data_IF_835738567356
#
_entry.id   IF_835738567356
#
_cell.length_a   1.000
_cell.length_b   1.000
_cell.length_c   1.000
_cell.angle_alpha   90.00
_cell.angle_beta   90.00
_cell.angle_gamma   90.00
#
_symmetry.space_group_name_H-M   'P 1'
#
loop_
_entity.id
_entity.type
_entity.pdbx_description
1 polymer ?
#
# COMPACT_ATOMS: atom_id res chain seq x y z
N UNK A 1 6.29 28.03 -23.36
CA UNK A 1 5.94 28.60 -22.37
C UNK A 1 4.68 29.85 -22.39
N UNK A 2 4.70 30.48 -23.34
CA UNK A 2 3.39 31.14 -23.86
C UNK A 2 2.07 31.07 -23.80
N UNK A 3 2.03 29.61 -24.40
CA UNK A 3 0.50 28.91 -24.10
C UNK A 3 0.51 27.98 -23.07
N UNK A 4 1.32 28.44 -22.21
CA UNK A 4 1.10 27.35 -20.46
C UNK A 4 0.73 28.60 -19.76
N UNK A 5 0.96 29.87 -19.87
CA UNK A 5 0.41 31.37 -18.79
C UNK A 5 -0.91 31.74 -19.91
N UNK A 6 -0.75 31.45 -20.91
CA UNK A 6 -2.50 31.87 -21.45
C UNK A 6 -3.52 30.65 -21.00
N UNK A 7 -3.28 29.79 -21.02
CA UNK A 7 -4.42 28.44 -20.21
C UNK A 7 -4.41 29.31 -19.38
N UNK A 8 -3.41 28.89 -18.23
CA UNK A 8 -3.39 29.57 -17.32
C UNK A 8 -4.38 30.64 -16.76
N UNK A 9 -4.29 31.73 -17.30
CA UNK A 9 -5.32 32.94 -17.73
C UNK A 9 -6.37 32.52 -17.86
N UNK A 10 -6.68 31.88 -18.56
CA UNK A 10 -8.11 31.42 -19.12
C UNK A 10 -9.07 30.78 -18.03
N UNK A 11 -8.44 29.99 -17.77
CA UNK A 11 -8.72 29.13 -16.16
C UNK A 11 -9.10 29.37 -15.05
N UNK A 12 -7.85 30.41 -14.88
CA UNK A 12 -8.40 31.39 -13.63
C UNK A 12 -9.52 32.12 -13.52
N UNK A 13 -10.51 32.63 -14.71
CA UNK A 13 -11.70 33.37 -15.53
C UNK A 13 -12.48 32.52 -14.98
N UNK A 14 -12.62 30.86 -14.86
CA UNK A 14 -13.89 30.37 -14.86
C UNK A 14 -14.01 30.01 -13.55
N UNK A 15 -13.39 30.48 -12.15
CA UNK A 15 -13.93 29.94 -11.48
C UNK A 15 -14.09 28.32 -10.67
N UNK A 16 -13.83 27.93 -11.26
CA UNK A 16 -13.75 25.98 -11.34
C UNK A 16 -12.52 26.01 -10.60
N UNK A 17 -12.59 24.78 -9.72
CA UNK A 17 -11.22 24.18 -8.52
C UNK A 17 -10.07 23.98 -9.20
N UNK A 18 -9.29 24.92 -9.47
CA UNK A 18 -8.04 24.94 -10.22
C UNK A 18 -6.31 24.30 -9.46
N UNK A 19 -6.20 23.60 -8.01
CA UNK A 19 -5.15 23.42 -8.15
C UNK A 19 -4.20 22.67 -8.06
N UNK A 20 -5.01 21.37 -7.93
CA UNK A 20 -4.00 19.99 -7.58
C UNK A 20 -3.88 19.22 -8.82
N UNK A 21 -4.56 18.94 -10.00
CA UNK A 21 -4.50 18.47 -11.10
C UNK A 21 -3.26 18.73 -11.71
N UNK A 22 -3.24 20.16 -11.90
CA UNK A 22 -2.00 21.20 -12.57
C UNK A 22 -0.88 20.74 -11.83
N UNK A 23 -0.66 20.47 -10.63
CA UNK A 23 0.16 21.18 -9.85
C UNK A 23 0.70 19.20 -9.59
N UNK A 24 0.49 18.82 -10.03
CA UNK A 24 0.77 16.53 -10.16
C UNK A 24 1.15 16.56 -11.55
N UNK A 25 0.29 17.24 -12.33
CA UNK A 25 0.81 17.18 -13.75
C UNK A 25 1.97 17.69 -13.77
N UNK A 26 2.30 18.76 -13.74
CA UNK A 26 3.43 19.89 -13.52
C UNK A 26 4.84 18.82 -12.72
N UNK A 27 4.41 18.47 -11.55
CA UNK A 27 5.50 17.68 -10.94
C UNK A 27 5.73 16.59 -11.82
N UNK A 28 4.78 15.80 -12.44
CA UNK A 28 5.21 14.75 -13.12
C UNK A 28 6.13 14.92 -14.23
N UNK A 29 6.01 16.04 -15.20
CA UNK A 29 6.81 16.45 -16.01
C UNK A 29 8.28 16.25 -15.81
N UNK A 30 8.47 17.72 -14.68
CA UNK A 30 9.78 18.22 -14.17
C UNK A 30 10.22 16.33 -13.24
N UNK A 31 10.27 15.52 -12.35
CA UNK A 31 10.16 14.24 -11.72
C UNK A 31 10.99 13.27 -13.34
N UNK A 32 10.23 13.62 -14.41
CA UNK A 32 10.85 12.81 -15.67
C UNK A 32 12.00 12.86 -16.48
N UNK A 33 11.82 14.60 -16.01
CA UNK A 33 13.34 15.31 -16.62
C UNK A 33 14.38 14.76 -15.85
N UNK A 34 14.09 15.24 -14.74
CA UNK A 34 15.37 14.65 -13.46
C UNK A 34 15.63 13.51 -13.08
N UNK A 35 14.43 12.33 -13.28
CA UNK A 35 14.74 11.16 -13.43
C UNK A 35 14.70 9.98 -14.23
N UNK A 36 15.20 10.09 -15.64
CA UNK A 36 14.90 9.39 -16.73
C UNK A 36 14.29 8.05 -16.97
N UNK A 37 15.53 7.68 -16.11
CA UNK A 37 15.80 6.02 -15.62
C UNK A 37 14.44 5.24 -14.95
N UNK A 38 14.10 6.48 -13.92
CA UNK A 38 12.72 5.98 -13.24
C UNK A 38 11.52 5.16 -14.41
N UNK A 39 11.24 4.14 -13.26
CA UNK A 39 10.37 2.86 -13.86
C UNK A 39 10.28 3.02 -16.00
N UNK A 40 11.22 3.29 -16.56
CA UNK A 40 11.53 3.11 -17.54
C UNK A 40 10.36 2.66 -18.72
N UNK A 41 10.57 1.30 -17.72
CA UNK A 41 9.37 0.16 -18.87
C UNK A 41 8.19 0.05 -18.87
N UNK A 42 8.17 0.74 -17.42
CA UNK A 42 6.35 0.78 -17.00
C UNK A 42 5.50 1.91 -18.75
N UNK A 43 4.44 1.28 -18.56
CA UNK A 43 3.34 2.26 -19.38
C UNK A 43 2.28 2.79 -18.88
N UNK A 44 2.85 2.40 -17.83
CA UNK A 44 1.42 3.62 -16.16
C UNK A 44 2.39 4.36 -15.48
N UNK A 45 3.12 5.43 -15.81
CA UNK A 45 4.24 6.11 -15.22
C UNK A 45 3.56 7.61 -14.22
N UNK A 46 2.55 8.06 -15.28
CA UNK A 46 1.60 8.92 -14.45
C UNK A 46 0.68 8.42 -12.79
N UNK A 47 0.83 6.87 -13.01
CA UNK A 47 -0.49 6.54 -11.90
C UNK A 47 0.80 5.70 -10.81
N UNK A 48 1.92 6.11 -11.12
CA UNK A 48 2.98 5.09 -9.89
C UNK A 48 3.16 6.57 -9.79
N UNK A 49 3.71 7.76 -10.37
CA UNK A 49 4.14 8.86 -10.20
C UNK A 49 2.91 9.50 -8.98
N UNK A 50 1.82 9.46 -9.35
CA UNK A 50 0.64 9.99 -8.10
C UNK A 50 0.81 9.25 -7.22
N UNK A 51 0.79 7.73 -7.14
CA UNK A 51 0.82 6.59 -6.10
C UNK A 51 2.29 6.59 -4.99
N UNK A 52 3.14 7.25 -5.83
CA UNK A 52 4.21 6.79 -4.98
C UNK A 52 4.07 8.86 -3.80
N UNK A 53 4.33 10.08 -5.16
CA UNK A 53 3.93 10.93 -4.31
C UNK A 53 2.38 10.97 -2.94
N UNK A 54 1.69 10.46 -3.62
CA UNK A 54 0.87 10.30 -2.10
C UNK A 54 0.91 9.88 -0.76
N UNK A 55 1.65 8.52 -1.06
CA UNK A 55 2.22 7.83 0.43
C UNK A 55 3.21 8.66 0.46
N UNK A 56 4.22 9.48 0.33
CA UNK A 56 4.84 10.63 0.82
C UNK A 56 4.41 11.51 0.94
N UNK A 57 3.23 12.12 0.88
CA UNK A 57 2.82 13.28 1.24
C UNK A 57 2.43 12.81 2.33
N UNK A 58 1.39 11.68 2.61
CA UNK A 58 0.32 11.12 3.78
C UNK A 58 1.32 10.92 4.77
N UNK A 59 2.57 10.11 4.64
CA UNK A 59 3.30 9.84 5.33
C UNK A 59 3.95 10.59 7.11
N UNK A 60 3.86 11.61 6.63
CA UNK A 60 3.74 12.42 8.09
C UNK A 60 3.01 12.71 8.85
N UNK A 61 1.27 12.72 8.16
CA UNK A 61 -0.05 12.52 8.75
C UNK A 61 -0.31 11.24 9.09
N UNK A 62 -0.23 10.25 8.70
CA UNK A 62 -0.13 9.06 9.29
C UNK A 62 0.72 8.52 10.30
N UNK A 63 1.53 8.71 10.44
CA UNK A 63 2.91 8.84 11.19
C UNK A 63 2.18 9.85 12.93
N UNK A 64 1.29 11.02 12.63
CA UNK A 64 1.24 11.51 13.96
C UNK A 64 -0.21 10.90 14.03
N UNK A 65 -1.29 10.40 13.04
CA UNK A 65 -2.94 9.65 12.97
C UNK A 65 -2.16 8.34 14.80
N UNK A 66 -1.06 8.27 13.84
CA UNK A 66 -0.83 6.73 14.85
C UNK A 66 -0.59 6.73 16.12
N UNK A 67 -0.73 7.93 16.74
CA UNK A 67 -0.13 7.73 18.48
C UNK A 67 -1.88 8.33 18.64
N UNK A 68 -2.98 8.65 18.15
CA UNK A 68 -4.20 8.78 18.48
C UNK A 68 -4.35 8.12 19.25
N UNK A 69 -4.83 7.97 20.90
CA UNK A 69 -5.34 7.13 21.61
C UNK A 69 -7.03 6.59 21.45
N UNK A 70 -7.43 7.31 20.97
CA UNK A 70 -9.03 6.78 20.63
C UNK A 70 -9.88 6.23 18.92
N UNK A 71 -8.82 5.97 18.49
CA UNK A 71 -8.53 5.47 16.73
C UNK A 71 -8.77 4.17 17.00
N UNK A 72 -10.01 3.97 16.05
CA UNK A 72 -10.79 2.62 16.03
C UNK A 72 -9.57 1.38 15.47
N UNK A 73 -9.81 -0.01 16.05
CA UNK A 73 -8.49 -1.07 15.68
C UNK A 73 -8.81 -1.10 14.32
N UNK A 74 -9.58 -1.07 13.95
CA UNK A 74 -9.34 -1.27 12.06
C UNK A 74 -8.48 0.22 11.29
N UNK A 75 -8.69 1.13 12.06
CA UNK A 75 -8.08 2.38 11.40
C UNK A 75 -6.44 2.21 11.96
N UNK A 76 -6.40 1.71 13.18
CA UNK A 76 -5.17 1.85 13.40
C UNK A 76 -4.74 0.62 12.55
N UNK A 77 -4.82 -0.24 12.14
CA UNK A 77 -4.42 -1.59 11.37
C UNK A 77 -4.27 -1.14 10.07
N UNK A 78 -5.15 -0.34 9.31
CA UNK A 78 -4.73 0.57 8.52
C UNK A 78 -3.95 1.71 8.09
N UNK A 79 -3.54 2.13 9.32
CA UNK A 79 -2.28 3.49 9.23
C UNK A 79 -1.24 2.42 9.49
N UNK A 80 -0.70 1.51 10.16
CA UNK A 80 0.03 0.50 10.38
C UNK A 80 0.59 -0.16 9.31
N UNK A 81 -0.84 -0.53 8.71
CA UNK A 81 0.04 -0.88 7.39
C UNK A 81 0.38 -0.02 6.08
N UNK A 82 0.01 0.82 5.82
CA UNK A 82 0.18 1.85 4.67
C UNK A 82 1.50 2.82 5.63
N UNK A 83 1.77 2.92 6.36
CA UNK A 83 3.49 2.93 6.52
C UNK A 83 4.24 2.56 6.77
N UNK A 84 3.97 0.72 6.92
CA UNK A 84 5.43 -0.12 6.50
C UNK A 84 4.76 -0.26 4.99
N UNK A 85 4.55 0.16 4.19
CA UNK A 85 4.63 0.41 3.19
C UNK A 85 5.22 1.15 2.27
N UNK A 86 4.92 2.57 3.02
CA UNK A 86 5.61 3.43 2.64
C UNK A 86 7.06 3.40 2.84
N UNK A 87 8.23 2.86 3.66
CA UNK A 87 9.22 2.51 4.05
C UNK A 87 10.11 1.89 3.15
N UNK A 88 9.83 1.38 2.11
CA UNK A 88 10.50 0.39 1.07
C UNK A 88 10.88 1.52 -0.27
N UNK A 89 9.73 2.52 -0.32
CA UNK A 89 10.24 3.92 -1.69
C UNK A 89 11.63 4.77 -1.12
N UNK A 90 11.71 5.01 -0.15
CA UNK A 90 13.11 5.76 0.62
C UNK A 90 14.55 5.90 0.26
N UNK A 91 14.80 5.78 -1.51
CA UNK A 91 16.34 5.64 -1.83
C UNK A 91 17.70 5.07 -1.10
N UNK A 92 17.87 4.74 -2.80
CA UNK A 92 19.58 3.89 -2.51
C UNK A 92 20.15 4.67 -1.39
N UNK A 93 20.03 4.03 -0.14
CA UNK A 93 21.30 4.17 0.54
C UNK A 93 21.98 2.66 1.32
N UNK A 94 23.24 2.43 0.75
CA UNK A 94 23.76 1.19 1.23
C UNK A 94 23.37 0.48 2.31
N UNK A 95 23.70 -0.70 2.48
CA UNK A 95 22.89 -1.39 3.45
C UNK A 95 23.81 -1.71 4.51
N UNK A 96 23.64 -1.78 5.92
CA UNK A 96 24.13 -2.34 7.07
C UNK A 96 23.91 -3.18 7.43
N UNK A 97 23.98 -3.95 7.35
CA UNK A 97 23.71 -5.43 8.22
C UNK A 97 22.45 -6.00 8.32
N UNK A 98 22.91 -7.16 7.58
CA UNK A 98 21.32 -7.96 8.20
C UNK A 98 21.33 -8.12 9.80
N UNK A 99 19.56 -7.66 9.34
CA UNK A 99 18.95 -7.99 10.20
C UNK A 99 18.70 -9.54 10.25
N UNK A 100 19.36 -10.28 10.99
CA UNK A 100 18.75 -11.98 10.59
C UNK A 100 17.75 -11.91 11.30
N UNK A 101 16.68 -12.79 10.07
CA UNK A 101 15.52 -13.43 10.48
C UNK A 101 15.70 -14.39 11.40
N UNK A 102 15.05 -13.82 12.75
CA UNK A 102 14.72 -15.17 13.91
C UNK A 102 13.88 -15.90 13.25
N UNK A 103 14.80 -17.07 12.66
CA UNK A 103 14.32 -18.55 12.64
C UNK A 103 14.61 -19.27 13.88
N UNK A 104 13.19 -18.66 15.10
CA UNK A 104 13.29 -19.92 16.15
C UNK A 104 12.18 -20.82 15.80
N UNK A 105 12.48 -21.98 16.11
CA UNK A 105 11.95 -23.64 15.50
C UNK A 105 11.41 -24.35 15.31
N UNK A 106 11.47 -24.87 14.58
CA UNK A 106 9.79 -25.98 14.30
C UNK A 106 9.29 -26.60 15.53
N UNK A 107 8.15 -25.74 16.11
CA UNK A 107 7.13 -26.59 17.28
C UNK A 107 6.09 -27.38 16.19
N UNK A 108 5.86 -28.50 16.81
CA UNK A 108 4.68 -28.77 15.94
C UNK A 108 3.42 -28.22 15.94
N UNK A 109 2.86 -28.93 14.52
CA UNK A 109 1.44 -27.87 13.91
C UNK A 109 0.54 -28.26 14.82
N UNK A 110 0.32 -27.76 15.91
CA UNK A 110 -0.86 -27.76 16.41
C UNK A 110 -2.04 -28.56 15.81
N UNK A 111 -2.95 -29.49 15.59
CA UNK A 111 -3.90 -29.87 14.80
C UNK A 111 -5.11 -29.24 15.38
N UNK A 112 -6.12 -28.11 15.17
CA UNK A 112 -7.22 -27.39 15.09
C UNK A 112 -8.33 -28.36 14.68
N UNK A 113 -9.57 -28.48 15.29
CA UNK A 113 -11.29 -29.01 15.10
C UNK A 113 -11.41 -28.09 13.85
N UNK A 114 -11.40 -28.66 12.66
CA UNK A 114 -12.36 -27.95 11.35
C UNK A 114 -13.59 -27.16 11.77
N UNK A 115 -13.45 -25.87 11.42
CA UNK A 115 -14.92 -24.70 12.09
C UNK A 115 -15.99 -25.06 11.09
N UNK A 116 -16.17 -26.03 9.94
CA UNK A 116 -16.70 -26.19 8.83
C UNK A 116 -17.43 -27.36 9.34
N UNK A 117 -17.18 -28.10 9.81
CA UNK A 117 -17.86 -29.70 10.12
C UNK A 117 -18.38 -30.13 11.64
N UNK A 118 -19.68 -30.53 11.44
CA UNK A 118 -20.75 -30.81 12.83
C UNK A 118 -19.85 -31.01 14.00
N UNK A 119 -20.00 -30.24 14.91
CA UNK A 119 -19.42 -30.64 16.40
C UNK A 119 -19.14 -32.57 16.89
N UNK A 120 -20.37 -33.17 16.20
CA UNK A 120 -20.31 -34.05 16.34
C UNK A 120 -19.22 -35.46 15.79
N UNK A 121 -18.77 -34.77 14.86
CA UNK A 121 -17.64 -35.64 13.69
C UNK A 121 -16.12 -35.48 14.60
N UNK A 122 -15.44 -34.47 15.64
CA UNK A 122 -14.43 -33.66 15.66
C UNK A 122 -13.71 -34.14 14.55
N UNK A 123 -13.51 -33.39 13.43
CA UNK A 123 -12.63 -33.11 12.13
C UNK A 123 -11.27 -32.52 12.67
N UNK A 124 -10.34 -32.73 12.65
CA UNK A 124 -8.88 -32.07 12.97
C UNK A 124 -8.52 -32.00 11.73
N UNK A 125 -7.79 -30.49 11.70
CA UNK A 125 -7.14 -29.95 10.73
C UNK A 125 -6.05 -29.65 10.66
N UNK A 126 -4.90 -29.26 10.08
CA UNK A 126 -3.94 -28.83 9.78
C UNK A 126 -3.36 -27.69 9.15
N UNK A 127 -4.32 -27.51 8.18
CA UNK A 127 -4.84 -26.11 7.30
C UNK A 127 -5.95 -25.45 7.73
N UNK A 128 -5.41 -23.86 7.75
CA UNK A 128 -6.55 -23.07 8.17
C UNK A 128 -8.14 -23.15 7.16
N UNK A 129 -7.93 -23.46 5.76
CA UNK A 129 -9.57 -24.14 5.32
C UNK A 129 -9.21 -24.87 4.28
N UNK A 130 -9.74 -26.20 4.54
CA UNK A 130 -10.34 -27.29 3.46
C UNK A 130 -10.69 -28.52 4.01
N UNK A 131 -12.02 -28.84 4.49
CA UNK A 131 -12.74 -29.78 4.50
C UNK A 131 -13.55 -29.90 3.10
N UNK A 132 -13.07 -30.56 1.90
CA UNK A 132 -13.97 -31.19 0.97
C UNK A 132 -15.39 -32.21 1.50
N UNK A 133 -16.33 -31.81 1.13
CA UNK A 133 -17.76 -32.87 1.57
C UNK A 133 -17.36 -34.06 0.65
N UNK A 134 -17.12 -35.39 1.36
CA UNK A 134 -17.10 -36.46 0.67
C UNK A 134 -18.45 -36.48 0.10
N UNK A 135 -18.90 -36.67 -1.07
CA UNK A 135 -20.50 -37.15 -1.41
C UNK A 135 -20.37 -38.25 -0.79
N UNK A 136 -21.17 -38.67 0.33
CA UNK A 136 -21.86 -40.47 0.22
C UNK A 136 -22.28 -40.56 -1.04
N UNK A 137 -22.34 -41.71 -1.23
CA UNK A 137 -23.59 -43.03 -2.17
C UNK A 137 -24.21 -42.72 -1.72
N UNK A 138 -25.42 -42.99 -2.26
CA UNK A 138 -26.64 -43.92 -2.37
C UNK A 138 -26.39 -44.68 -3.69
#
# INVERSE_FOLDING_TARGET
>A
MSHLKELQSAFAKEGLSFPASMVALNGYVVWCETHPTWKASSKIKRREYLEELSKELMKSHLERRRHVVNLPVATKSVINKALKVSTVVGLNVDPPAQVVLQHTPTGSKVQRRCQLCPRSTDKKTRAVFRCFPDEVMD
#
